data_IF_442731849670
#
_entry.id   IF_442731849670
#
_cell.length_a   1.000
_cell.length_b   1.000
_cell.length_c   1.000
_cell.angle_alpha   90.00
_cell.angle_beta   90.00
_cell.angle_gamma   90.00
#
_symmetry.space_group_name_H-M   'P 1'
#
loop_
_entity.id
_entity.type
_entity.pdbx_description
1 polymer ?
#
# COMPACT_ATOMS: atom_id res chain seq x y z
N UNK A 1 -53.65 -42.86 -16.05
CA UNK A 1 -52.46 -43.51 -16.04
C UNK A 1 -51.67 -42.59 -17.64
N UNK A 2 -50.94 -41.81 -17.00
CA UNK A 2 -50.15 -40.86 -18.18
C UNK A 2 -48.90 -41.03 -17.86
N UNK A 3 -48.19 -41.40 -18.45
CA UNK A 3 -46.50 -41.59 -18.57
C UNK A 3 -45.81 -40.55 -19.16
N UNK A 4 -45.30 -39.65 -18.26
CA UNK A 4 -44.76 -38.23 -19.18
C UNK A 4 -43.23 -39.05 -19.16
N UNK A 5 -42.70 -38.89 -20.24
CA UNK A 5 -41.51 -39.40 -20.30
C UNK A 5 -40.67 -38.12 -20.46
N UNK A 6 -39.55 -38.47 -19.31
CA UNK A 6 -38.17 -37.18 -19.38
C UNK A 6 -37.37 -37.17 -20.77
N UNK A 7 -36.99 -36.33 -21.70
CA UNK A 7 -35.60 -36.77 -22.55
C UNK A 7 -34.88 -36.10 -21.63
N UNK A 8 -33.69 -36.39 -21.49
CA UNK A 8 -32.36 -35.80 -20.85
C UNK A 8 -31.86 -34.79 -22.49
N UNK A 9 -32.10 -33.52 -21.53
CA UNK A 9 -31.02 -32.78 -22.63
C UNK A 9 -29.56 -32.76 -22.74
N UNK A 10 -28.59 -33.44 -23.42
CA UNK A 10 -27.72 -33.45 -23.27
C UNK A 10 -26.87 -31.59 -24.03
N UNK A 11 -26.44 -30.99 -23.14
CA UNK A 11 -25.40 -29.97 -22.97
C UNK A 11 -23.96 -30.22 -23.44
N UNK A 12 -23.59 -30.22 -24.59
CA UNK A 12 -22.56 -30.41 -25.13
C UNK A 12 -21.76 -28.78 -25.15
N UNK A 13 -21.07 -29.04 -23.35
CA UNK A 13 -20.66 -28.04 -23.25
C UNK A 13 -18.64 -28.15 -24.39
N UNK A 14 -18.63 -27.07 -25.16
CA UNK A 14 -17.10 -26.70 -25.91
C UNK A 14 -16.29 -26.58 -25.20
N UNK A 15 -15.92 -26.93 -24.65
CA UNK A 15 -14.38 -26.84 -23.84
C UNK A 15 -13.48 -26.03 -24.79
N UNK A 16 -13.29 -24.66 -24.81
CA UNK A 16 -12.24 -23.55 -25.37
C UNK A 16 -10.90 -24.81 -25.48
N UNK A 17 -10.57 -25.69 -25.83
CA UNK A 17 -8.73 -25.90 -25.79
C UNK A 17 -7.92 -25.05 -26.18
N UNK A 18 -7.07 -24.22 -25.26
CA UNK A 18 -6.42 -23.04 -25.07
C UNK A 18 -4.87 -23.97 -25.43
N UNK A 19 -4.14 -23.45 -26.50
CA UNK A 19 -2.90 -24.64 -27.12
C UNK A 19 -2.25 -24.97 -26.09
N UNK A 20 -2.19 -26.24 -25.26
CA UNK A 20 -1.16 -26.54 -24.13
C UNK A 20 0.61 -26.05 -24.75
N UNK A 21 0.95 -26.04 -25.45
CA UNK A 21 2.22 -25.96 -26.05
C UNK A 21 2.26 -24.30 -25.70
N UNK A 22 1.35 -23.25 -25.84
CA UNK A 22 1.86 -21.92 -25.36
C UNK A 22 2.03 -21.17 -23.60
N UNK A 23 1.07 -22.46 -22.84
CA UNK A 23 1.35 -22.32 -21.40
C UNK A 23 2.68 -22.98 -21.24
N UNK A 24 2.81 -24.01 -21.81
CA UNK A 24 3.97 -25.03 -21.37
C UNK A 24 5.45 -23.83 -21.98
N UNK A 25 5.68 -23.24 -22.84
CA UNK A 25 6.54 -22.12 -23.56
C UNK A 25 6.74 -20.70 -22.39
N UNK A 26 4.93 -20.26 -22.03
CA UNK A 26 5.78 -19.13 -20.95
C UNK A 26 5.83 -19.66 -19.76
N UNK A 27 5.95 -20.92 -19.38
CA UNK A 27 6.03 -21.49 -18.29
C UNK A 27 7.82 -21.53 -18.05
N UNK A 28 8.38 -21.73 -19.06
CA UNK A 28 9.93 -22.03 -19.22
C UNK A 28 10.99 -20.86 -19.14
N UNK A 29 9.48 -19.61 -19.53
CA UNK A 29 10.92 -18.32 -19.89
C UNK A 29 11.54 -17.53 -18.54
N UNK A 30 12.77 -17.01 -17.97
CA UNK A 30 13.68 -17.15 -17.24
C UNK A 30 13.10 -15.77 -16.31
N UNK A 31 12.96 -15.50 -15.09
CA UNK A 31 11.90 -14.45 -14.41
C UNK A 31 13.60 -13.21 -14.48
N UNK A 32 12.61 -11.97 -14.82
CA UNK A 32 13.25 -10.78 -14.45
C UNK A 32 12.88 -10.06 -13.26
N UNK A 33 14.20 -9.91 -12.66
CA UNK A 33 14.09 -9.43 -10.89
C UNK A 33 14.30 -7.83 -10.55
N UNK A 34 13.27 -7.12 -10.52
CA UNK A 34 13.89 -5.49 -10.30
C UNK A 34 13.78 -5.21 -8.86
N UNK A 35 15.21 -4.89 -8.67
CA UNK A 35 14.98 -4.48 -7.30
C UNK A 35 15.55 -3.06 -7.37
N UNK A 36 14.86 -1.97 -6.45
CA UNK A 36 14.75 -0.76 -6.26
C UNK A 36 15.33 -0.33 -5.06
N UNK A 37 16.34 0.16 -5.00
CA UNK A 37 16.88 1.05 -3.26
C UNK A 37 17.25 2.03 -3.34
N UNK A 38 16.65 2.99 -2.45
CA UNK A 38 17.26 4.49 -2.13
C UNK A 38 16.79 4.81 -0.75
N UNK A 39 17.09 6.46 -0.38
CA UNK A 39 16.64 6.98 0.86
C UNK A 39 14.90 7.65 0.41
N UNK A 40 13.98 7.52 1.58
CA UNK A 40 12.81 8.23 1.62
C UNK A 40 12.86 8.67 2.65
N UNK A 41 12.26 9.90 2.76
CA UNK A 41 11.78 11.02 4.12
C UNK A 41 10.56 10.80 4.17
N UNK A 42 10.06 10.35 5.39
CA UNK A 42 8.49 10.01 6.00
C UNK A 42 8.43 10.84 7.05
N UNK A 43 7.00 11.09 7.81
CA UNK A 43 7.13 11.30 9.28
C UNK A 43 7.37 10.27 9.82
N UNK A 44 8.02 10.66 11.16
CA UNK A 44 8.42 9.68 12.00
C UNK A 44 7.44 8.79 12.48
N UNK A 45 6.26 9.48 12.53
CA UNK A 45 5.02 8.59 13.08
C UNK A 45 3.76 9.45 12.21
N UNK A 46 2.32 8.46 12.51
CA UNK A 46 1.38 9.24 12.36
C UNK A 46 1.06 10.32 12.78
N UNK A 47 0.71 11.67 12.35
CA UNK A 47 0.72 12.87 13.16
C UNK A 47 2.06 13.84 13.31
N UNK A 48 3.26 13.42 12.96
CA UNK A 48 4.42 14.02 13.32
C UNK A 48 4.61 15.32 12.72
N UNK A 49 5.50 16.29 13.10
CA UNK A 49 6.04 17.00 12.21
C UNK A 49 7.43 16.70 11.79
N UNK A 50 8.01 16.20 12.38
CA UNK A 50 9.13 15.45 12.43
C UNK A 50 9.61 14.42 11.07
N UNK A 51 10.62 14.79 10.20
CA UNK A 51 10.67 13.58 9.46
C UNK A 51 11.81 12.54 9.26
N UNK A 52 11.08 11.53 9.31
CA UNK A 52 12.66 10.47 9.16
C UNK A 52 13.05 9.95 8.07
N UNK A 53 14.51 9.41 7.78
CA UNK A 53 15.10 9.04 6.86
C UNK A 53 14.87 7.88 6.66
N UNK A 54 14.19 7.03 5.75
CA UNK A 54 14.22 5.40 5.75
C UNK A 54 14.22 4.81 4.78
N UNK A 55 14.89 3.43 4.42
CA UNK A 55 15.03 2.97 3.14
C UNK A 55 13.62 2.81 2.32
N UNK A 56 14.00 3.26 0.97
CA UNK A 56 12.87 3.20 0.09
C UNK A 56 13.18 1.75 -0.73
N UNK A 57 12.46 1.01 -0.62
CA UNK A 57 12.75 -0.56 -1.25
C UNK A 57 11.55 -1.30 -1.66
N UNK A 58 11.77 -1.47 -2.98
CA UNK A 58 10.62 -2.39 -3.87
C UNK A 58 11.63 -3.19 -4.59
N UNK A 59 10.85 -4.24 -4.37
CA UNK A 59 11.03 -6.32 -5.43
C UNK A 59 10.02 -6.24 -6.55
N UNK A 60 10.17 -6.02 -7.66
CA UNK A 60 9.30 -6.25 -9.14
C UNK A 60 9.25 -7.84 -9.41
N UNK A 61 8.87 -8.73 -9.83
CA UNK A 61 8.89 -9.65 -10.80
C UNK A 61 7.93 -9.69 -11.99
N UNK A 62 9.07 -10.50 -13.05
CA UNK A 62 8.26 -10.48 -14.44
C UNK A 62 8.97 -11.47 -15.04
N UNK A 63 8.15 -12.42 -15.88
CA UNK A 63 8.49 -13.82 -16.80
C UNK A 63 8.89 -13.29 -17.55
N UNK A 64 10.01 -13.57 -18.83
CA UNK A 64 10.31 -13.46 -19.90
C UNK A 64 10.26 -11.81 -20.12
N UNK A 65 9.73 -11.15 -21.29
CA UNK A 65 9.32 -10.07 -21.86
C UNK A 65 8.32 -9.59 -21.24
N UNK A 66 7.31 -10.10 -20.38
CA UNK A 66 6.50 -9.31 -20.23
C UNK A 66 6.90 -8.05 -18.77
N UNK A 67 5.79 -7.25 -18.77
CA UNK A 67 5.99 -5.66 -18.13
C UNK A 67 6.17 -5.96 -17.00
N UNK A 68 6.66 -5.40 -15.98
CA UNK A 68 6.73 -5.53 -14.56
C UNK A 68 4.98 -4.89 -14.01
N UNK A 69 4.47 -6.00 -13.18
CA UNK A 69 3.26 -5.17 -12.62
C UNK A 69 3.26 -3.50 -11.67
N UNK A 70 2.50 -3.04 -12.13
CA UNK A 70 2.48 -1.60 -11.00
C UNK A 70 1.81 -2.17 -9.77
N UNK A 71 2.93 -1.48 -9.14
CA UNK A 71 2.73 -1.37 -7.92
C UNK A 71 3.10 0.03 -7.28
N UNK A 72 2.50 0.80 -6.58
CA UNK A 72 2.14 2.47 -6.12
C UNK A 72 3.43 2.22 -4.91
N UNK A 73 4.14 3.60 -4.71
CA UNK A 73 5.45 3.69 -4.47
C UNK A 73 5.12 3.53 -2.90
N UNK A 74 3.73 3.82 -2.21
CA UNK A 74 3.02 4.04 -1.13
C UNK A 74 2.70 2.73 -0.67
N UNK A 75 2.58 2.01 -0.99
CA UNK A 75 1.51 0.53 -0.76
C UNK A 75 2.86 -0.15 0.26
N UNK A 76 1.78 -1.16 0.69
CA UNK A 76 2.31 -1.88 1.77
C UNK A 76 3.37 -3.17 0.97
N UNK A 77 3.75 -3.92 1.19
CA UNK A 77 4.71 -5.03 0.50
C UNK A 77 3.64 -6.24 0.61
N UNK A 78 3.49 -6.78 -0.39
CA UNK A 78 2.35 -7.64 -1.00
C UNK A 78 2.60 -8.40 -2.25
N UNK A 79 1.52 -9.50 -3.10
CA UNK A 79 1.88 -10.20 -3.97
C UNK A 79 0.93 -10.60 -4.11
N UNK A 80 -0.23 -11.01 -5.37
CA UNK A 80 -1.27 -11.67 -5.65
C UNK A 80 -0.80 -12.85 -5.63
N UNK A 81 -2.00 -13.56 -4.90
CA UNK A 81 -2.05 -14.72 -5.04
C UNK A 81 -3.47 -15.73 -6.14
N UNK A 82 -3.53 -14.83 -6.48
CA UNK A 82 -5.50 -15.24 -7.02
C UNK A 82 -5.14 -13.86 -7.96
N UNK A 83 -5.50 -14.37 -9.32
CA UNK A 83 -5.28 -13.67 -10.73
C UNK A 83 -6.30 -13.98 -11.55
N UNK A 84 -7.62 -13.33 -11.29
CA UNK A 84 -8.07 -13.48 -12.99
C UNK A 84 -8.53 -12.27 -13.58
N UNK A 85 -9.32 -12.30 -14.78
CA UNK A 85 -9.47 -11.10 -15.50
C UNK A 85 -10.05 -9.70 -15.11
N UNK A 86 -10.77 -9.47 -14.11
CA UNK A 86 -11.19 -8.56 -13.48
C UNK A 86 -10.21 -7.97 -12.26
N UNK A 87 -9.79 -9.19 -11.27
CA UNK A 87 -9.27 -8.42 -10.16
C UNK A 87 -8.11 -9.29 -9.83
N UNK A 88 -7.16 -8.87 -8.67
CA UNK A 88 -6.34 -9.79 -7.77
C UNK A 88 -6.37 -9.85 -6.30
N UNK A 89 -5.77 -10.97 -5.74
CA UNK A 89 -6.18 -10.66 -4.44
C UNK A 89 -4.91 -11.25 -3.39
N UNK A 90 -4.06 -10.90 -2.37
CA UNK A 90 -3.03 -11.26 -2.07
C UNK A 90 -3.09 -10.83 -0.29
N UNK A 91 -1.93 -11.14 0.10
CA UNK A 91 -1.37 -10.56 1.60
C UNK A 91 -0.89 -9.34 1.24
N UNK A 92 -0.44 -9.12 2.24
CA UNK A 92 -0.56 -7.29 2.37
C UNK A 92 0.63 -7.49 3.71
N UNK A 93 1.64 -6.84 3.90
CA UNK A 93 2.96 -6.64 5.12
C UNK A 93 3.19 -5.35 4.71
N UNK A 94 2.56 -4.53 6.22
CA UNK A 94 2.97 -2.77 6.30
C UNK A 94 3.95 -2.97 8.09
N UNK A 95 4.60 -2.03 8.06
CA UNK A 95 5.50 -1.52 9.25
C UNK A 95 4.74 -0.03 9.45
N UNK A 96 4.74 0.37 10.92
CA UNK A 96 4.43 1.91 10.99
C UNK A 96 5.25 1.84 12.10
N UNK A 97 6.07 3.32 12.26
CA UNK A 97 6.88 3.87 13.30
C UNK A 97 6.25 3.88 14.51
N UNK A 98 7.26 3.52 15.45
CA UNK A 98 7.30 3.95 16.56
C UNK A 98 6.80 5.13 17.27
N UNK A 99 6.16 5.82 17.93
CA UNK A 99 6.02 6.73 18.95
C UNK A 99 6.65 6.75 20.27
N UNK A 100 7.77 7.79 20.59
CA UNK A 100 7.66 8.00 22.18
C UNK A 100 7.79 9.47 22.72
N UNK A 101 8.01 9.71 23.79
CA UNK A 101 8.29 11.05 24.47
C UNK A 101 9.07 12.33 23.94
N UNK A 102 9.86 11.56 23.35
CA UNK A 102 11.33 11.92 22.84
C UNK A 102 10.76 12.47 20.92
N UNK A 103 10.63 11.53 20.61
CA UNK A 103 9.92 11.86 19.18
C UNK A 103 8.85 12.86 19.12
N UNK A 104 8.09 13.18 20.27
CA UNK A 104 6.58 14.21 20.06
C UNK A 104 6.99 15.40 21.36
N UNK A 105 8.25 15.61 22.39
CA UNK A 105 8.63 16.02 23.01
C UNK A 105 7.60 16.71 23.89
N UNK A 106 6.91 15.41 24.30
CA UNK A 106 5.65 15.39 25.34
C UNK A 106 5.67 14.00 26.45
N UNK A 107 5.59 14.09 27.69
CA UNK A 107 5.64 12.74 27.99
C UNK A 107 4.28 12.07 28.24
N UNK A 108 3.85 11.44 26.90
CA UNK A 108 2.28 10.71 26.64
C UNK A 108 3.12 9.43 26.29
N UNK A 109 1.96 8.62 26.35
CA UNK A 109 2.15 7.02 26.61
C UNK A 109 2.98 7.01 25.46
N UNK A 110 3.77 5.90 24.92
CA UNK A 110 4.52 4.89 24.17
C UNK A 110 3.79 4.16 22.77
N UNK A 111 3.81 3.97 21.56
CA UNK A 111 3.57 3.03 20.63
C UNK A 111 4.63 2.42 20.36
N UNK A 112 4.44 1.10 20.46
CA UNK A 112 5.90 0.04 19.37
C UNK A 112 5.88 0.42 18.30
N UNK A 113 7.06 0.10 17.68
CA UNK A 113 7.02 -0.19 16.62
C UNK A 113 6.18 -1.56 15.70
N UNK A 114 5.03 -1.28 14.72
CA UNK A 114 4.42 -2.51 14.66
C UNK A 114 4.46 -3.12 13.15
N UNK A 115 4.17 -4.10 13.29
CA UNK A 115 4.33 -5.23 11.94
C UNK A 115 2.70 -5.23 12.02
N UNK A 116 2.46 -4.90 10.41
CA UNK A 116 0.79 -5.07 10.14
C UNK A 116 0.76 -6.15 9.08
N UNK A 117 -0.22 -7.27 8.92
CA UNK A 117 -0.51 -7.84 8.37
C UNK A 117 -1.75 -8.10 7.81
N UNK A 118 -1.96 -8.80 6.61
CA UNK A 118 -3.53 -8.87 5.96
C UNK A 118 -4.02 -9.03 4.84
N UNK A 119 -4.88 -8.41 3.75
CA UNK A 119 -4.53 -8.94 2.72
C UNK A 119 -5.25 -7.15 2.06
N UNK A 120 -4.88 -7.25 0.37
CA UNK A 120 -5.50 -6.46 -0.49
C UNK A 120 -6.84 -7.23 -1.84
N UNK A 121 -7.46 -6.36 -2.39
CA UNK A 121 -8.08 -6.58 -3.46
C UNK A 121 -7.65 -5.16 -4.21
N UNK A 122 -7.28 -5.37 -5.76
CA UNK A 122 -7.04 -4.44 -6.47
C UNK A 122 -7.69 -5.18 -7.86
N UNK A 123 -8.31 -4.26 -8.73
CA UNK A 123 -8.65 -4.19 -10.18
C UNK A 123 -8.41 -2.91 -10.99
N UNK A 124 -8.39 -3.21 -12.03
CA UNK A 124 -8.10 -2.03 -13.47
C UNK A 124 -9.87 -2.38 -13.84
N UNK A 125 -10.01 -1.13 -13.86
CA UNK A 125 -11.69 -0.54 -14.19
C UNK A 125 -11.30 0.20 -15.87
N UNK A 126 -9.88 0.95 -15.85
CA UNK A 126 -9.96 0.96 -17.40
C UNK A 126 -8.27 0.54 -17.65
N UNK A 127 -7.39 0.56 -18.78
CA UNK A 127 -6.28 0.22 -19.11
C UNK A 127 -5.65 1.34 -18.20
N UNK A 128 -5.67 2.36 -17.93
CA UNK A 128 -4.99 2.99 -17.33
C UNK A 128 -5.36 3.45 -15.45
N UNK A 129 -6.53 2.77 -15.09
CA UNK A 129 -7.02 3.02 -14.25
C UNK A 129 -7.16 1.90 -13.15
N UNK A 130 -6.36 1.71 -12.10
CA UNK A 130 -6.27 0.94 -10.77
C UNK A 130 -7.18 1.23 -9.88
N UNK A 131 -8.26 0.53 -9.08
CA UNK A 131 -8.11 0.59 -7.57
C UNK A 131 -7.97 -0.43 -6.66
N UNK A 132 -7.47 -0.18 -5.54
CA UNK A 132 -7.08 -1.63 -4.56
C UNK A 132 -7.65 -0.89 -3.22
N UNK A 133 -7.88 -1.93 -2.55
CA UNK A 133 -8.53 -1.56 -1.21
C UNK A 133 -7.65 -2.61 -0.35
N UNK A 134 -7.14 -2.15 0.74
CA UNK A 134 -6.37 -3.04 1.57
C UNK A 134 -6.94 -3.07 2.76
N UNK A 135 -6.40 -3.86 3.87
CA UNK A 135 -7.16 -4.37 5.58
C UNK A 135 -6.01 -4.76 6.14
N UNK A 136 -5.05 -4.31 7.12
CA UNK A 136 -4.31 -5.06 8.03
C UNK A 136 -4.71 -4.64 8.96
N UNK A 137 -4.21 -5.60 10.00
CA UNK A 137 -3.92 -5.84 11.30
C UNK A 137 -2.77 -5.64 11.75
N UNK A 138 -2.41 -4.98 12.70
CA UNK A 138 -0.87 -4.92 13.72
C UNK A 138 -0.76 -5.90 14.77
N UNK A 139 0.01 -6.76 13.98
CA UNK A 139 0.46 -7.88 15.36
C UNK A 139 1.31 -7.20 16.11
N UNK A 140 1.86 -6.48 15.88
CA UNK A 140 2.63 -5.48 17.13
C UNK A 140 2.86 -4.14 17.44
N UNK A 141 3.15 -3.30 18.45
CA UNK A 141 3.20 -2.30 18.45
C UNK A 141 1.39 -1.68 18.67
N UNK A 142 0.54 -1.18 17.78
CA UNK A 142 -0.27 -0.37 17.86
C UNK A 142 -1.78 -1.71 18.53
N UNK A 143 -1.35 -2.79 17.65
CA UNK A 143 -2.51 -3.95 17.34
C UNK A 143 -3.70 -3.65 17.06
N UNK A 144 -3.86 -2.89 16.16
CA UNK A 144 -5.48 -2.34 15.72
C UNK A 144 -5.60 -2.30 14.04
N UNK A 145 -6.74 -2.28 13.79
CA UNK A 145 -7.05 -2.06 12.48
C UNK A 145 -6.56 -1.09 11.53
N UNK A 146 -5.89 -0.97 9.97
CA UNK A 146 -5.86 -0.04 9.29
C UNK A 146 -6.32 -0.73 8.27
N UNK A 147 -6.73 0.13 7.27
CA UNK A 147 -7.47 0.43 6.04
C UNK A 147 -6.46 1.19 5.11
N UNK A 148 -6.80 1.01 3.78
CA UNK A 148 -6.45 1.94 2.72
C UNK A 148 -7.50 1.86 1.45
N UNK A 149 -8.22 2.91 1.00
CA UNK A 149 -8.16 2.75 -0.76
C UNK A 149 -7.61 4.15 -1.16
N UNK A 150 -7.29 3.10 -2.48
CA UNK A 150 -6.74 4.21 -3.22
C UNK A 150 -7.12 4.20 -4.94
N UNK A 151 -6.68 5.24 -5.53
CA UNK A 151 -7.11 5.17 -7.57
C UNK A 151 -5.87 5.37 -8.01
N UNK A 152 -5.04 4.65 -9.06
CA UNK A 152 -4.03 5.08 -9.52
C UNK A 152 -4.43 5.26 -10.49
N UNK A 153 -4.11 6.52 -11.43
CA UNK A 153 -4.20 6.82 -13.07
C UNK A 153 -2.83 6.15 -13.19
N UNK A 154 -2.29 5.55 -14.17
CA UNK A 154 -1.73 5.29 -14.98
C UNK A 154 -1.15 5.25 -16.01
N UNK A 155 0.11 5.75 -16.26
CA UNK A 155 0.38 6.08 -17.69
C UNK A 155 1.93 5.69 -18.13
N UNK A 156 2.21 4.51 -18.93
CA UNK A 156 4.01 3.87 -19.30
C UNK A 156 3.64 3.71 -20.58
N UNK A 157 4.62 3.36 -20.84
CA UNK A 157 5.59 2.62 -22.37
C UNK A 157 6.11 1.63 -21.78
N UNK A 158 5.33 0.56 -21.88
CA UNK A 158 6.54 -0.86 -21.41
C UNK A 158 7.41 -0.37 -20.04
N UNK A 159 8.41 -0.98 -19.85
CA UNK A 159 9.00 -1.31 -18.85
C UNK A 159 10.09 0.30 -18.99
N UNK A 160 9.92 1.08 -19.87
CA UNK A 160 10.92 2.34 -20.19
C UNK A 160 10.38 3.11 -19.46
N UNK A 161 9.29 3.81 -19.15
CA UNK A 161 8.52 4.40 -17.94
C UNK A 161 7.32 4.36 -17.78
N UNK A 162 7.26 4.50 -16.36
CA UNK A 162 6.07 4.56 -15.77
C UNK A 162 5.56 6.23 -14.94
N UNK A 163 4.93 6.66 -14.96
CA UNK A 163 3.87 7.14 -14.27
C UNK A 163 2.88 7.25 -13.10
N UNK A 164 2.90 7.12 -11.99
CA UNK A 164 1.44 6.95 -11.70
C UNK A 164 0.98 8.51 -10.35
N UNK A 165 -0.16 8.57 -10.69
CA UNK A 165 -1.08 9.54 -9.48
C UNK A 165 -1.84 9.23 -9.25
N UNK A 166 -2.62 9.09 -7.99
CA UNK A 166 -4.05 9.24 -7.71
C UNK A 166 -4.40 9.10 -6.51
N UNK A 167 -5.52 9.34 -5.71
CA UNK A 167 -5.83 9.78 -4.61
C UNK A 167 -6.18 8.53 -3.32
N UNK A 168 -5.79 8.98 -1.83
CA UNK A 168 -5.48 8.26 -1.01
C UNK A 168 -6.70 8.28 -0.28
N UNK A 169 -7.39 7.03 0.47
CA UNK A 169 -8.54 7.49 1.52
C UNK A 169 -7.63 6.33 2.90
N UNK A 170 -7.11 6.89 3.98
CA UNK A 170 -6.46 5.81 5.25
C UNK A 170 -7.79 5.30 5.98
N UNK A 171 -8.28 4.41 6.60
CA UNK A 171 -8.65 4.34 7.76
C UNK A 171 -8.18 3.71 8.74
N UNK A 172 -8.54 3.58 9.85
CA UNK A 172 -8.21 3.05 11.62
C UNK A 172 -9.47 3.28 12.30
N UNK A 173 -9.07 2.10 12.50
CA UNK A 173 -10.13 1.40 14.09
C UNK A 173 -10.05 2.72 15.68
N UNK A 174 -10.93 2.70 16.24
CA UNK A 174 -10.56 3.59 17.44
C UNK A 174 -9.24 3.24 18.29
N UNK A 175 -9.00 1.73 18.37
CA UNK A 175 -8.03 1.40 19.29
C UNK A 175 -6.56 2.23 18.61
N UNK A 176 -6.49 2.38 16.84
CA UNK A 176 -5.47 3.35 16.39
C UNK A 176 -5.40 4.62 16.81
N UNK A 177 -6.60 4.85 16.47
CA UNK A 177 -6.39 6.53 16.62
C UNK A 177 -6.49 6.82 18.08
N UNK A 178 -6.48 6.12 19.80
CA UNK A 178 -6.51 6.20 20.77
C UNK A 178 -4.86 6.03 20.93
N UNK A 179 -3.93 5.27 20.30
CA UNK A 179 -2.76 5.16 20.21
C UNK A 179 -1.94 5.41 19.62
N UNK A 180 -2.27 6.33 18.63
CA UNK A 180 -1.40 7.49 17.75
C UNK A 180 -1.96 8.61 18.44
N UNK A 181 -3.12 9.36 18.40
CA UNK A 181 -3.64 10.22 18.47
C UNK A 181 -4.29 10.75 20.11
N UNK A 182 -4.42 9.73 20.86
CA UNK A 182 -4.89 9.87 21.76
C UNK A 182 -4.30 10.47 23.27
N UNK A 183 -4.89 11.09 24.18
CA UNK A 183 -4.30 11.64 25.45
C UNK A 183 -4.62 11.02 26.42
N UNK A 184 -4.62 9.94 27.20
CA UNK A 184 -4.74 9.48 28.17
C UNK A 184 -5.02 10.70 29.53
N UNK A 185 -5.74 10.20 30.67
CA UNK A 185 -5.78 11.10 31.51
C UNK A 185 -4.44 11.51 32.39
N UNK A 186 -3.72 10.40 32.58
CA UNK A 186 -2.34 10.43 33.11
C UNK A 186 -1.55 10.77 32.33
N UNK A 187 -1.49 11.01 31.10
CA UNK A 187 -0.71 11.57 29.73
C UNK A 187 -1.38 13.17 29.93
N UNK A 188 -2.45 13.33 30.39
CA UNK A 188 -2.50 14.95 30.36
C UNK A 188 -2.15 15.66 31.38
N UNK A 189 -2.56 14.47 32.63
CA UNK A 189 -1.70 14.88 33.73
C UNK A 189 -0.10 15.49 34.20
N UNK A 190 0.34 14.71 33.08
CA UNK A 190 1.85 14.63 32.93
C UNK A 190 2.45 15.71 31.96
N UNK A 191 1.93 15.74 31.27
CA UNK A 191 2.22 17.16 30.14
C UNK A 191 1.46 17.60 29.85
N UNK A 192 0.01 18.09 30.56
CA UNK A 192 -0.83 20.07 30.77
C UNK A 192 -1.75 19.74 28.87
N UNK A 193 -1.43 18.52 28.13
CA UNK A 193 -2.27 19.02 27.18
C UNK A 193 -3.90 18.20 27.48
N UNK A 194 -4.96 18.27 27.01
CA UNK A 194 -6.11 17.98 27.55
C UNK A 194 -6.85 16.75 27.01
N UNK A 195 -7.01 16.05 27.81
CA UNK A 195 -7.53 14.90 27.94
C UNK A 195 -8.13 14.18 26.40
N UNK A 196 -7.69 13.16 25.40
CA UNK A 196 -8.38 13.00 24.80
C UNK A 196 -8.63 11.32 23.88
N UNK A 197 -9.75 11.08 23.71
CA UNK A 197 -10.32 10.16 23.10
C UNK A 197 -10.56 9.83 21.72
N UNK A 198 -10.01 10.13 20.77
CA UNK A 198 -10.34 9.47 19.42
C UNK A 198 -11.43 8.18 19.31
N UNK A 199 -12.15 8.76 18.02
CA UNK A 199 -12.77 7.60 17.96
C UNK A 199 -12.22 7.06 16.15
N UNK A 200 -12.29 5.70 15.96
CA UNK A 200 -12.10 5.14 14.73
C UNK A 200 -12.60 6.10 13.13
N UNK A 201 -12.33 5.99 12.05
CA UNK A 201 -13.08 6.22 11.02
C UNK A 201 -12.03 6.73 9.76
N UNK A 202 -12.14 7.71 9.09
CA UNK A 202 -11.03 7.91 7.99
C UNK A 202 -9.88 9.09 8.73
N UNK A 203 -8.75 8.36 8.49
CA UNK A 203 -7.85 9.13 9.49
C UNK A 203 -7.08 10.24 8.42
N UNK A 204 -7.25 10.02 7.12
CA UNK A 204 -6.41 10.65 6.50
C UNK A 204 -6.68 10.62 4.85
N UNK A 205 -7.02 11.75 4.69
CA UNK A 205 -6.82 11.67 2.68
C UNK A 205 -6.08 12.54 2.04
N UNK A 206 -5.48 11.66 0.83
CA UNK A 206 -4.43 12.32 0.14
C UNK A 206 -4.03 12.54 -1.18
N UNK A 207 -2.76 12.30 -1.83
CA UNK A 207 -2.47 12.03 -3.07
C UNK A 207 -1.28 11.36 -3.15
N UNK A 208 -0.61 10.73 -3.79
CA UNK A 208 0.67 10.12 -4.31
C UNK A 208 0.55 10.12 -5.67
N UNK A 209 1.80 10.25 -6.31
CA UNK A 209 2.45 10.61 -7.33
C UNK A 209 3.90 9.82 -7.49
N UNK A 210 3.93 8.44 -8.31
CA UNK A 210 5.32 8.37 -8.58
C UNK A 210 5.64 7.99 -10.27
N UNK A 211 6.96 8.37 -10.27
CA UNK A 211 7.97 8.26 -11.33
C UNK A 211 8.94 7.11 -11.64
N UNK A 212 9.23 5.94 -12.84
CA UNK A 212 10.33 5.16 -13.09
C UNK A 212 10.60 5.57 -14.55
N UNK A 213 11.67 5.48 -14.59
CA UNK A 213 12.36 5.66 -15.73
C UNK A 213 13.70 4.69 -16.24
N UNK A 214 13.42 4.02 -17.35
CA UNK A 214 14.71 3.42 -17.20
C UNK A 214 15.95 3.90 -18.00
N UNK A 215 16.93 3.94 -17.11
CA UNK A 215 17.90 4.55 -18.18
C UNK A 215 19.08 3.99 -19.01
N UNK A 216 19.07 2.43 -18.26
CA UNK A 216 19.58 1.52 -19.32
C UNK A 216 18.46 -0.21 -19.22
N UNK A 217 19.28 -0.89 -20.27
CA UNK A 217 18.67 -2.19 -20.30
C UNK A 217 18.59 -3.18 -18.74
N UNK A 218 19.36 -2.90 -18.05
CA UNK A 218 19.59 -2.95 -16.07
C UNK A 218 19.23 -1.65 -15.05
N UNK A 219 19.71 -0.79 -15.55
CA UNK A 219 19.44 0.51 -14.63
C UNK A 219 18.14 1.39 -15.14
N UNK A 220 17.63 1.76 -13.79
CA UNK A 220 16.77 2.88 -13.28
C UNK A 220 16.64 3.52 -12.52
N UNK A 221 15.77 4.83 -12.47
CA UNK A 221 15.40 5.49 -11.43
C UNK A 221 14.07 5.61 -11.06
N UNK A 222 13.75 5.51 -9.65
CA UNK A 222 12.31 5.72 -9.25
C UNK A 222 12.63 6.45 -8.44
N UNK A 223 11.13 7.81 -8.14
CA UNK A 223 11.05 9.06 -7.53
C UNK A 223 9.13 8.52 -6.80
N UNK A 224 9.26 9.69 -5.79
CA UNK A 224 7.91 9.33 -5.61
C UNK A 224 7.46 10.72 -4.67
N UNK A 225 6.51 11.48 -4.84
CA UNK A 225 5.85 12.44 -3.59
C UNK A 225 4.43 11.93 -3.32
N UNK A 226 4.17 11.72 -2.05
CA UNK A 226 2.71 11.92 -1.45
C UNK A 226 2.87 12.59 -0.40
N UNK A 227 1.74 13.30 -0.38
CA UNK A 227 0.46 14.01 0.81
C UNK A 227 -0.57 13.57 1.38
N UNK A 228 -0.80 13.74 2.72
CA UNK A 228 -1.97 13.52 3.57
C UNK A 228 -2.09 14.54 4.20
N UNK A 229 -3.65 14.86 4.50
CA UNK A 229 -4.33 15.64 5.70
C UNK A 229 -4.89 14.71 6.36
N UNK A 230 -4.37 15.04 7.64
CA UNK A 230 -5.17 13.98 8.68
C UNK A 230 -6.63 14.53 8.72
N UNK A 231 -7.54 13.61 9.11
CA UNK A 231 -9.27 14.62 9.35
C UNK A 231 -9.72 13.73 10.36
N UNK A 232 -10.93 13.87 11.06
CA UNK A 232 -11.33 13.92 11.82
C UNK A 232 -10.46 14.08 12.89
N UNK A 233 -11.38 13.17 13.91
CA UNK A 233 -10.48 13.03 15.14
C UNK A 233 -8.96 12.82 15.00
N UNK A 234 -8.51 12.31 14.21
CA UNK A 234 -7.00 12.65 13.91
C UNK A 234 -6.35 13.99 13.51
N UNK A 235 -7.40 14.69 12.45
CA UNK A 235 -6.89 15.82 12.70
C UNK A 235 -7.08 17.28 13.65
N UNK A 236 -8.20 16.90 15.07
CA UNK A 236 -8.49 17.30 16.02
C UNK A 236 -7.56 17.27 17.08
N UNK A 237 -7.11 16.26 17.17
CA UNK A 237 -6.37 15.29 18.25
C UNK A 237 -5.19 16.59 18.97
N UNK A 238 -5.05 16.76 20.09
CA UNK A 238 -3.51 17.71 20.63
C UNK A 238 -2.73 17.30 19.80
N UNK A 239 -2.36 15.82 20.30
CA UNK A 239 -1.03 15.56 19.31
C UNK A 239 -0.65 15.97 17.97
N UNK A 240 -2.25 15.97 17.17
CA UNK A 240 -1.29 16.87 15.73
C UNK A 240 -0.94 17.86 15.82
N UNK A 241 -2.23 19.06 16.44
CA UNK A 241 -2.47 20.10 16.36
C UNK A 241 -1.22 20.33 17.31
N UNK A 242 -1.09 20.29 18.47
CA UNK A 242 0.04 21.37 19.70
C UNK A 242 1.26 20.61 19.27
N UNK A 243 1.61 19.38 19.07
CA UNK A 243 2.92 18.50 18.87
C UNK A 243 3.61 17.78 17.33
N UNK A 244 2.44 18.51 16.42
CA UNK A 244 2.74 17.33 15.32
C UNK A 244 1.91 18.24 14.17
N UNK A 245 1.67 17.66 13.38
CA UNK A 245 1.19 18.07 12.07
C UNK A 245 -0.14 17.49 11.15
N UNK A 246 -1.34 18.33 10.50
CA UNK A 246 -2.04 17.12 10.09
C UNK A 246 -1.68 17.13 8.54
N UNK A 247 -0.29 17.76 8.01
CA UNK A 247 -0.13 17.94 6.82
C UNK A 247 1.58 16.81 6.86
N UNK A 248 0.87 15.69 6.25
CA UNK A 248 2.25 14.44 6.58
C UNK A 248 2.47 14.69 4.43
N UNK A 249 3.96 14.22 4.57
CA UNK A 249 4.88 14.50 3.27
C UNK A 249 5.25 13.73 3.52
N UNK A 250 5.27 13.13 2.24
CA UNK A 250 6.72 12.03 1.99
C UNK A 250 7.27 11.66 0.80
N UNK A 251 8.22 11.69 0.45
CA UNK A 251 8.82 10.91 -0.54
C UNK A 251 10.37 10.52 -0.70
N UNK A 252 10.40 10.06 -2.02
CA UNK A 252 11.94 9.31 -1.87
C UNK A 252 12.25 9.11 -3.41
N UNK A 253 13.72 8.99 -3.66
CA UNK A 253 14.74 8.79 -4.71
C UNK A 253 15.18 7.43 -4.42
N UNK A 254 15.23 6.60 -5.08
CA UNK A 254 15.78 5.14 -5.28
C UNK A 254 16.59 5.06 -6.78
N UNK A 255 17.78 4.12 -6.50
CA UNK A 255 17.95 3.27 -8.13
C UNK A 255 17.18 2.28 -8.43
N UNK A 256 17.14 1.52 -9.21
CA UNK A 256 16.80 0.50 -9.64
C UNK A 256 17.63 -0.52 -10.15
N UNK A 257 17.77 -1.49 -10.17
CA UNK A 257 18.33 -2.71 -11.03
C UNK A 257 17.72 -3.86 -11.06
N UNK A 258 17.80 -4.34 -12.65
CA UNK A 258 16.93 -5.67 -13.10
C UNK A 258 17.87 -6.83 -13.61
N UNK A 259 17.66 -8.01 -12.46
CA UNK A 259 18.67 -9.45 -12.99
C UNK A 259 17.81 -10.14 -13.66
N UNK A 260 18.83 -10.75 -14.59
CA UNK A 260 17.56 -12.02 -15.21
C UNK A 260 18.52 -11.39 -16.87
N UNK A 261 17.58 -11.99 -18.08
CA UNK A 261 18.25 -11.81 -19.07
C UNK A 261 17.68 -10.49 -20.00
N UNK A 262 18.53 -10.39 -20.24
CA UNK A 262 18.07 -8.83 -21.44
C UNK A 262 17.40 -8.83 -22.40
N UNK A 263 16.77 -7.42 -22.47
CA UNK A 263 15.57 -7.31 -23.00
C UNK A 263 16.94 -7.00 -24.76
#
# INVERSE_FOLDING_TARGET
MFLHRFTPVLIAGTALAFPAHAQEEAAREPFRTRVTLGPQLVPSHPGADKISLRPFVDVARARGENEFEFEAPDESVGFPVLRTSGFSIGPALGFEGKRDADDVGAPIHKVGFSVEAGAFIQTWIADSLRVRVEGRKGLTGHRSWTGSVSADYVARKGDDWLFSIGPRVTLSDSKYHRAYFGITPADSAASGLPAYDPKGGVQAVGITAGYLHQLSSRWGIATYARYDRLTGDAADSPVARTLGSRNQFAGGIALSYTFGPRR
#
